data_IF_925151116059
#
_entry.id   IF_925151116059
#
_cell.length_a   1.000
_cell.length_b   1.000
_cell.length_c   1.000
_cell.angle_alpha   90.00
_cell.angle_beta   90.00
_cell.angle_gamma   90.00
#
_symmetry.space_group_name_H-M   'P 1'
#
loop_
_entity.id
_entity.type
_entity.pdbx_description
1 polymer ?
#
# COMPACT_ATOMS: atom_id res chain seq x y z
N UNK A 1 -13.05 5.79 0.54
CA UNK A 1 -14.25 4.95 0.95
C UNK A 1 -15.32 5.10 2.24
N UNK A 2 -16.47 4.74 2.00
CA UNK A 2 -16.67 4.53 3.70
C UNK A 2 -16.03 3.82 4.27
N UNK A 3 -15.80 4.19 5.67
CA UNK A 3 -14.65 3.04 6.35
C UNK A 3 -15.71 2.04 7.65
N UNK A 4 -17.12 2.50 7.79
CA UNK A 4 -17.74 1.66 7.78
C UNK A 4 -18.51 0.16 7.15
N UNK A 5 -18.24 0.16 5.56
CA UNK A 5 -18.69 -0.27 4.47
C UNK A 5 -17.16 -1.32 4.44
N UNK A 6 -15.98 -0.81 4.61
CA UNK A 6 -14.80 -0.94 4.15
C UNK A 6 -14.72 -2.56 5.60
N UNK A 7 -14.96 -2.07 6.55
CA UNK A 7 -14.84 -2.62 7.84
C UNK A 7 -16.20 -3.73 7.92
N UNK A 8 -17.23 -3.47 7.23
CA UNK A 8 -18.02 -4.56 6.94
C UNK A 8 -17.70 -5.75 5.56
N UNK A 9 -16.99 -4.85 5.39
CA UNK A 9 -16.89 -5.97 3.97
C UNK A 9 -15.65 -6.46 4.32
N UNK A 10 -14.76 -6.00 4.74
CA UNK A 10 -12.96 -7.15 5.20
C UNK A 10 -13.13 -7.60 6.61
N UNK A 11 -13.96 -6.81 7.75
CA UNK A 11 -14.14 -7.32 9.08
C UNK A 11 -13.23 -6.73 10.13
N UNK A 12 -13.76 -6.21 11.21
CA UNK A 12 -12.78 -4.99 11.92
C UNK A 12 -11.35 -5.74 12.13
N UNK A 13 -11.24 -6.94 12.45
CA UNK A 13 -9.37 -7.19 12.76
C UNK A 13 -8.52 -6.78 11.20
N UNK A 14 -9.14 -7.03 9.79
CA UNK A 14 -8.39 -6.54 8.32
C UNK A 14 -8.73 -5.74 8.32
N UNK A 15 -9.57 -4.47 8.72
CA UNK A 15 -9.57 -2.79 8.78
C UNK A 15 -8.69 -2.68 9.54
N UNK A 16 -8.39 -2.99 10.78
CA UNK A 16 -7.61 -2.26 11.41
C UNK A 16 -6.50 -2.56 11.27
N UNK A 17 -5.88 -3.93 10.58
CA UNK A 17 -4.51 -4.14 10.06
C UNK A 17 -4.39 -3.11 8.85
N UNK A 18 -4.98 -3.50 7.77
CA UNK A 18 -5.00 -1.73 6.69
C UNK A 18 -5.11 -0.68 7.50
N UNK A 19 -5.53 -0.28 7.87
CA UNK A 19 -5.63 1.39 8.80
C UNK A 19 -4.73 1.38 9.24
N UNK A 20 -3.61 0.49 9.95
CA UNK A 20 -2.64 0.94 10.88
C UNK A 20 -1.33 0.92 9.38
N UNK A 21 -1.33 -0.21 8.34
CA UNK A 21 -0.41 -0.45 7.33
C UNK A 21 -0.71 1.10 6.32
N UNK A 22 -1.75 1.38 6.25
CA UNK A 22 -1.98 3.03 5.70
C UNK A 22 -1.21 3.70 6.37
N UNK A 23 -1.43 4.00 7.66
CA UNK A 23 -0.82 5.00 8.68
C UNK A 23 0.57 4.51 7.99
N UNK A 24 1.27 3.43 8.21
CA UNK A 24 2.84 2.81 8.51
C UNK A 24 3.03 3.75 6.77
N UNK A 25 2.78 3.54 5.56
CA UNK A 25 2.80 3.58 4.00
C UNK A 25 3.03 5.25 4.16
N UNK A 26 2.01 5.76 5.03
CA UNK A 26 1.62 7.21 4.93
C UNK A 26 3.13 8.23 5.20
N UNK A 27 3.37 7.35 6.76
CA UNK A 27 5.39 7.53 7.40
C UNK A 27 6.05 7.75 6.16
N UNK A 28 6.41 6.45 5.70
CA UNK A 28 7.33 6.08 4.63
C UNK A 28 7.26 7.07 3.50
N UNK A 29 6.15 7.01 2.76
CA UNK A 29 6.31 7.93 1.74
C UNK A 29 6.41 9.26 1.98
N UNK A 30 6.12 9.90 2.88
CA UNK A 30 6.62 11.34 3.35
C UNK A 30 7.43 11.70 3.53
N UNK A 31 8.34 10.81 3.96
CA UNK A 31 10.03 10.67 4.23
C UNK A 31 10.71 10.12 2.48
N UNK A 32 10.26 9.33 2.04
CA UNK A 32 10.73 9.49 0.20
C UNK A 32 10.02 10.67 -0.38
N UNK A 33 9.08 11.10 0.23
CA UNK A 33 9.09 12.92 -0.76
C UNK A 33 9.56 13.67 -0.55
N UNK A 34 10.03 13.76 0.79
CA UNK A 34 11.05 14.85 1.24
C UNK A 34 12.73 14.33 0.67
N UNK A 35 12.80 13.14 0.35
CA UNK A 35 14.04 13.50 0.31
C UNK A 35 13.76 13.48 -1.38
N UNK A 36 12.95 13.16 -2.25
CA UNK A 36 12.72 13.25 -3.91
C UNK A 36 12.86 14.64 -4.01
N UNK A 37 12.22 15.27 -3.30
CA UNK A 37 11.92 17.00 -3.32
C UNK A 37 13.45 17.82 -3.02
N UNK A 38 13.79 17.28 -1.90
CA UNK A 38 15.46 18.07 -1.70
C UNK A 38 16.64 17.38 -2.30
N UNK A 39 16.62 16.17 -3.65
CA UNK A 39 17.32 15.64 -3.97
C UNK A 39 18.07 14.97 -3.31
N UNK A 40 17.90 14.70 -1.87
CA UNK A 40 18.59 13.60 -1.32
C UNK A 40 18.97 12.21 -1.89
N UNK A 41 20.22 11.68 -1.15
CA UNK A 41 20.83 10.68 -2.35
C UNK A 41 19.79 9.62 -0.80
N UNK A 42 19.82 7.94 -1.76
CA UNK A 42 19.02 7.32 -1.05
C UNK A 42 20.33 6.20 -0.66
N UNK A 43 20.71 6.20 0.59
CA UNK A 43 22.01 5.59 1.35
C UNK A 43 21.11 3.78 1.00
N UNK A 44 21.99 3.12 1.12
CA UNK A 44 21.51 1.69 0.82
C UNK A 44 20.72 1.23 2.12
N UNK A 45 21.34 1.76 3.50
CA UNK A 45 20.64 1.19 5.04
C UNK A 45 18.65 2.01 4.59
N UNK A 46 18.88 3.30 3.99
CA UNK A 46 17.39 3.66 4.18
C UNK A 46 16.58 2.88 3.14
N UNK A 47 17.44 2.24 1.76
CA UNK A 47 16.91 1.90 1.08
C UNK A 47 15.94 0.48 1.71
N UNK A 48 16.93 -0.30 2.04
CA UNK A 48 16.56 -1.63 3.04
C UNK A 48 15.62 -0.95 4.08
N UNK A 49 15.58 -0.28 5.00
CA UNK A 49 14.08 0.44 5.93
C UNK A 49 13.33 0.46 5.07
N UNK A 50 13.12 0.94 3.97
CA UNK A 50 12.30 1.28 3.37
C UNK A 50 11.67 0.27 2.44
N UNK A 51 12.62 -0.79 2.11
CA UNK A 51 11.66 -2.53 1.88
C UNK A 51 11.44 -3.31 2.43
N UNK A 52 11.75 -3.36 4.03
CA UNK A 52 11.12 -3.87 4.99
C UNK A 52 10.07 -3.51 5.50
N UNK A 53 9.52 -2.17 5.42
CA UNK A 53 8.06 -1.83 5.56
C UNK A 53 7.49 -1.86 4.73
N UNK A 54 8.16 -1.89 2.99
CA UNK A 54 7.16 -2.19 1.78
C UNK A 54 6.86 -3.77 1.97
N UNK A 55 7.57 -4.88 2.21
CA UNK A 55 6.97 -5.75 2.12
C UNK A 55 6.19 -6.55 3.63
N UNK A 56 6.48 -5.61 4.55
CA UNK A 56 5.68 -5.54 5.60
C UNK A 56 4.42 -5.71 5.17
N UNK A 57 4.12 -4.36 5.03
CA UNK A 57 3.08 -4.12 4.61
C UNK A 57 2.30 -4.40 2.98
N UNK A 58 2.57 -4.84 2.16
CA UNK A 58 2.10 -5.86 1.10
C UNK A 58 1.85 -7.24 1.54
N UNK A 59 2.61 -7.44 2.67
CA UNK A 59 2.03 -9.04 2.83
C UNK A 59 0.48 -9.35 3.46
N UNK A 60 0.72 -7.83 4.46
CA UNK A 60 -1.17 -7.43 4.85
C UNK A 60 -1.74 -7.62 3.88
N UNK A 61 -1.38 -6.49 2.94
CA UNK A 61 -2.58 -6.59 1.41
C UNK A 61 -2.68 -7.63 0.99
N UNK A 62 -1.76 -8.15 0.43
CA UNK A 62 -2.08 -9.56 -0.15
C UNK A 62 -3.12 -10.29 0.79
N UNK A 63 -2.64 -10.77 2.00
CA UNK A 63 -3.59 -11.25 3.11
C UNK A 63 -5.31 -11.01 3.02
N UNK A 64 -5.60 -9.54 2.66
CA UNK A 64 -6.58 -8.72 2.26
C UNK A 64 -7.12 -9.06 0.89
N UNK A 65 -6.40 -9.00 0.03
CA UNK A 65 -6.74 -9.48 -1.58
C UNK A 65 -7.20 -11.05 -1.58
N UNK A 66 -6.34 -11.55 -0.95
CA UNK A 66 -6.50 -12.72 -1.25
C UNK A 66 -8.10 -13.47 -0.35
N UNK A 67 -8.25 -13.09 0.42
CA UNK A 67 -9.69 -13.21 1.29
C UNK A 67 -10.84 -12.68 0.61
N UNK A 68 -10.53 -11.67 -0.06
CA UNK A 68 -11.68 -10.60 -0.98
C UNK A 68 -11.79 -11.93 -2.51
N UNK A 69 -10.78 -12.48 -3.14
CA UNK A 69 -10.94 -13.01 -4.23
C UNK A 69 -11.63 -14.25 -3.74
N UNK A 70 -11.29 -15.02 -3.01
CA UNK A 70 -11.50 -16.26 -2.02
C UNK A 70 -13.05 -16.31 -1.89
N UNK A 71 -13.80 -14.77 -2.07
CA UNK A 71 -15.28 -14.77 -1.15
C UNK A 71 -15.08 -15.05 0.73
N UNK A 72 -13.93 -15.15 1.14
CA UNK A 72 -14.17 -15.49 2.49
C UNK A 72 -14.55 -14.75 3.73
N UNK A 73 -14.69 -13.33 2.66
CA UNK A 73 -15.23 -12.39 3.59
C UNK A 73 -17.17 -11.74 3.37
N UNK A 74 -17.99 -11.53 3.44
CA UNK A 74 -19.08 -11.04 3.87
C UNK A 74 -20.00 -11.41 3.02
N UNK A 75 -20.70 -12.33 2.83
CA UNK A 75 -21.41 -12.54 1.22
C UNK A 75 -22.60 -11.26 1.71
N UNK A 76 -22.67 -10.60 -0.18
CA UNK A 76 -23.14 -9.56 -0.28
C UNK A 76 -22.20 -8.22 -0.85
N UNK A 77 -22.30 -7.29 -1.19
CA UNK A 77 -21.80 -5.85 -1.67
C UNK A 77 -20.75 -6.45 -2.64
N UNK A 78 -21.39 -7.14 -3.45
CA UNK A 78 -20.57 -7.59 -5.02
C UNK A 78 -19.54 -6.13 -6.22
N UNK A 79 -20.38 -4.62 -5.97
CA UNK A 79 -19.81 -4.02 -6.50
C UNK A 79 -18.75 -3.20 -5.58
N UNK A 80 -18.52 -3.03 -4.18
CA UNK A 80 -18.25 -2.71 -3.48
C UNK A 80 -16.75 -3.54 -2.96
N UNK A 81 -17.16 -4.65 -3.09
CA UNK A 81 -15.70 -5.18 -2.97
C UNK A 81 -14.90 -5.34 -4.28
N UNK A 82 -15.44 -5.42 -5.55
CA UNK A 82 -14.71 -5.01 -6.88
C UNK A 82 -14.04 -3.81 -6.23
N UNK A 83 -14.60 -2.93 -5.88
CA UNK A 83 -13.48 -1.52 -6.02
C UNK A 83 -12.72 -1.39 -4.86
N UNK A 84 -13.23 -2.22 -3.38
CA UNK A 84 -12.06 -2.55 -2.52
C UNK A 84 -11.16 -3.04 -2.96
N UNK A 85 -11.22 -4.50 -3.78
CA UNK A 85 -10.21 -5.28 -4.62
C UNK A 85 -9.36 -3.89 -5.43
N UNK A 86 -9.88 -3.81 -6.38
CA UNK A 86 -9.19 -3.02 -7.43
C UNK A 86 -8.23 -1.90 -6.53
N UNK A 87 -8.87 -0.86 -5.69
CA UNK A 87 -8.16 -0.32 -5.06
C UNK A 87 -6.87 -1.39 -4.21
N UNK A 88 -7.00 -2.24 -3.50
CA UNK A 88 -6.11 -2.93 -2.43
C UNK A 88 -4.85 -3.78 -3.60
N UNK A 89 -5.25 -3.83 -4.93
CA UNK A 89 -4.31 -4.10 -5.92
C UNK A 89 -3.60 -3.08 -6.73
N UNK A 90 -4.54 -2.65 -6.80
CA UNK A 90 -3.60 -0.79 -6.90
C UNK A 90 -2.10 -0.15 -6.10
N UNK A 91 -2.79 -0.57 -4.56
CA UNK A 91 -1.16 -0.40 -3.62
C UNK A 91 -0.48 -1.53 -3.56
N UNK A 92 -0.98 -2.69 -3.73
CA UNK A 92 -0.05 -3.61 -4.06
C UNK A 92 1.11 -3.81 -5.22
N UNK A 93 0.00 -3.36 -6.63
CA UNK A 93 1.21 -3.13 -7.70
C UNK A 93 1.84 -2.24 -7.68
N UNK A 94 2.30 -0.70 -6.56
CA UNK A 94 3.00 0.58 -6.22
C UNK A 94 3.91 -0.29 -5.45
N UNK A 95 3.58 -1.11 -4.65
CA UNK A 95 4.34 -1.60 -2.88
C UNK A 95 5.51 -2.87 -4.16
N UNK A 96 5.00 -3.31 -4.96
CA UNK A 96 5.73 -4.48 -6.01
C UNK A 96 7.17 -3.56 -6.42
N UNK A 97 6.71 -2.32 -7.43
CA UNK A 97 7.30 -1.22 -8.05
C UNK A 97 8.17 -0.64 -6.96
N UNK A 98 8.02 -0.32 -6.03
CA UNK A 98 9.09 0.19 -4.70
C UNK A 98 9.87 -0.51 -4.53
N UNK A 99 9.69 -1.83 -4.24
CA UNK A 99 10.37 -3.63 -4.16
C UNK A 99 11.31 -3.40 -4.82
N UNK A 100 10.89 -3.79 -6.25
CA UNK A 100 11.73 -3.69 -7.72
C UNK A 100 12.69 -2.67 -8.19
N UNK A 101 12.09 -1.09 -7.40
CA UNK A 101 13.57 -0.08 -8.20
C UNK A 101 14.15 0.29 -7.17
N UNK A 102 13.95 -0.45 -5.74
CA UNK A 102 14.98 0.40 -4.57
C UNK A 102 16.06 -0.33 -4.71
N UNK A 103 16.70 -2.06 -5.50
CA UNK A 103 17.32 -2.72 -5.69
C UNK A 103 17.24 -3.81 -7.21
N UNK A 104 18.44 -3.10 -8.09
CA UNK A 104 18.61 -2.16 -8.41
C UNK A 104 18.00 -0.66 -7.84
N UNK A 105 18.46 0.56 -7.70
CA UNK A 105 18.32 2.02 -7.68
C UNK A 105 17.40 2.21 -8.97
N UNK A 106 16.56 2.66 -9.69
CA UNK A 106 15.98 3.43 -10.58
C UNK A 106 14.90 4.75 -9.57
N UNK A 107 15.89 5.82 -10.01
CA UNK A 107 15.13 7.18 -9.29
C UNK A 107 13.72 7.41 -9.69
N UNK A 108 13.75 7.66 -11.13
CA UNK A 108 12.85 7.82 -12.03
C UNK A 108 11.17 6.74 -11.74
N UNK A 109 11.79 5.69 -11.61
CA UNK A 109 10.26 4.43 -11.21
C UNK A 109 10.37 4.87 -10.05
N UNK A 110 11.19 4.58 -8.77
CA UNK A 110 10.75 5.01 -7.67
C UNK A 110 10.05 5.98 -7.11
N UNK A 111 10.34 7.24 -7.76
CA UNK A 111 9.36 8.33 -7.59
C UNK A 111 8.02 7.94 -8.01
N UNK A 112 7.67 7.67 -9.28
CA UNK A 112 6.73 7.34 -9.65
C UNK A 112 5.57 5.94 -8.79
N UNK A 113 6.31 5.03 -8.78
CA UNK A 113 5.40 4.07 -7.78
C UNK A 113 5.06 5.20 -6.43
N UNK A 114 6.12 5.77 -5.67
CA UNK A 114 5.86 6.48 -4.36
C UNK A 114 4.77 7.09 -4.64
N UNK A 115 4.72 8.60 -5.95
CA UNK A 115 3.75 9.37 -5.68
C UNK A 115 2.36 8.67 -5.86
N UNK A 116 2.39 8.01 -6.84
CA UNK A 116 1.15 7.06 -6.61
C UNK A 116 0.54 6.37 -5.74
N UNK A 117 1.11 5.89 -4.94
CA UNK A 117 0.91 5.30 -3.57
C UNK A 117 0.62 6.23 -2.80
N UNK A 118 0.97 7.59 -2.69
CA UNK A 118 0.38 8.45 -1.68
C UNK A 118 -1.21 8.88 -1.91
N UNK A 119 -0.88 9.21 -3.64
CA UNK A 119 -2.00 9.49 -4.02
C UNK A 119 -2.95 8.90 -3.75
N UNK A 120 -3.23 6.92 -4.13
CA UNK A 120 -3.90 6.01 -3.28
C UNK A 120 -3.97 5.83 -1.79
N UNK A 121 -3.43 6.33 -0.86
CA UNK A 121 -3.20 6.65 0.59
C UNK A 121 -4.53 7.38 1.23
N UNK A 122 -4.06 8.73 0.41
CA UNK A 122 -5.26 10.00 0.70
C UNK A 122 -6.34 9.86 0.54
N UNK A 123 -6.69 8.82 -0.72
CA UNK A 123 -8.85 8.32 -1.27
C UNK A 123 -9.17 7.34 -0.17
N UNK A 124 -7.99 6.95 0.87
CA UNK A 124 -8.62 6.21 2.18
C UNK A 124 -8.99 6.76 3.18
#
# INVERSE_FOLDING_TARGET
MDRKLIEKIIGKKNYVDLNDEIYILREMTSIMREKIVFKIEFIKDFLDGINQKTLKSKAVVDGIIDGLENDKFTLGYTNSKIYLLKYLKDIQFNLDGIIKTSNPLNYDELIMYTNSLIDLILLF
#
